data_IF_763682347579
#
_entry.id   IF_763682347579
#
_cell.length_a   1.000
_cell.length_b   1.000
_cell.length_c   1.000
_cell.angle_alpha   90.00
_cell.angle_beta   90.00
_cell.angle_gamma   90.00
#
_symmetry.space_group_name_H-M   'P 1'
#
loop_
_entity.id
_entity.type
_entity.pdbx_description
1 polymer ?
#
# COMPACT_ATOMS: atom_id res chain seq x y z
N UNK A 1 -0.90 0.29 -4.23
CA UNK A 1 0.23 1.37 -3.84
C UNK A 1 -0.16 1.91 -4.85
N UNK A 2 0.44 3.22 -5.10
CA UNK A 2 1.13 4.17 -5.92
C UNK A 2 1.60 3.23 -7.10
N UNK A 3 1.48 3.70 -8.18
CA UNK A 3 2.39 2.62 -9.18
C UNK A 3 3.36 4.01 -9.41
N UNK A 4 3.13 5.25 -9.00
CA UNK A 4 4.27 6.14 -10.07
C UNK A 4 5.26 6.48 -8.92
N UNK A 5 4.39 6.59 -7.51
CA UNK A 5 5.27 7.08 -6.55
C UNK A 5 5.63 6.11 -5.20
N UNK A 6 5.36 4.87 -5.73
CA UNK A 6 5.06 3.55 -4.51
C UNK A 6 4.81 3.70 -3.17
N UNK A 7 4.50 4.68 -2.98
CA UNK A 7 3.40 4.99 -1.61
C UNK A 7 2.45 4.05 -1.69
N UNK A 8 2.47 3.22 -0.71
CA UNK A 8 0.84 2.41 0.17
C UNK A 8 -0.03 3.38 0.41
N UNK A 9 -1.19 3.32 0.06
CA UNK A 9 -2.42 4.51 -0.14
C UNK A 9 -3.07 3.99 1.23
N UNK A 10 -3.30 3.46 1.75
CA UNK A 10 -3.29 3.09 3.48
C UNK A 10 -2.76 3.79 4.48
N UNK A 11 -1.09 3.42 3.86
CA UNK A 11 -0.19 4.43 5.12
C UNK A 11 -0.54 6.17 4.91
N UNK A 12 -0.92 6.53 3.68
CA UNK A 12 -1.26 7.53 3.14
C UNK A 12 -2.44 8.44 3.92
N UNK A 13 -3.27 6.99 4.36
CA UNK A 13 -4.90 7.13 4.62
C UNK A 13 -6.15 7.91 3.17
N UNK A 14 -5.38 7.16 1.84
CA UNK A 14 -6.44 7.40 1.20
C UNK A 14 -7.07 5.98 0.77
N UNK A 15 -8.55 6.34 1.14
CA UNK A 15 -9.61 4.87 1.01
C UNK A 15 -9.38 4.75 -0.68
N UNK A 16 -9.99 3.59 -1.61
CA UNK A 16 -10.60 3.63 -2.64
C UNK A 16 -11.51 4.51 -3.28
N UNK A 17 -11.98 5.10 -2.52
CA UNK A 17 -13.13 6.32 -3.07
C UNK A 17 -12.62 7.84 -3.05
N UNK A 18 -11.40 7.80 -2.33
CA UNK A 18 -10.84 9.00 -2.44
C UNK A 18 -9.34 8.77 -3.64
N UNK A 19 -9.16 7.99 -3.67
CA UNK A 19 -7.89 7.59 -4.46
C UNK A 19 -8.62 8.08 -6.06
N UNK A 20 -7.16 8.53 -6.65
CA UNK A 20 -7.35 8.65 -8.36
C UNK A 20 -7.23 7.18 -8.86
N UNK A 21 -7.96 7.41 -9.73
CA UNK A 21 -8.15 5.61 -10.74
C UNK A 21 -8.05 6.22 -11.94
N UNK A 22 -6.90 4.90 -12.50
CA UNK A 22 -7.21 4.62 -13.93
C UNK A 22 -6.82 3.41 -14.37
N UNK A 23 -7.58 3.36 -15.26
CA UNK A 23 -7.80 1.83 -16.12
C UNK A 23 -6.74 1.62 -16.91
N UNK A 24 -5.64 0.44 -16.83
CA UNK A 24 -4.58 0.38 -17.91
C UNK A 24 -4.67 -1.49 -18.20
N UNK A 25 -4.07 -1.53 -19.25
CA UNK A 25 -3.93 -3.09 -19.59
C UNK A 25 -5.09 -3.57 -18.79
N UNK A 26 -6.45 -3.62 -19.22
CA UNK A 26 -7.27 -4.80 -18.31
C UNK A 26 -7.33 -4.20 -16.76
N UNK A 27 -6.54 -3.28 -16.09
CA UNK A 27 -6.54 -3.33 -14.35
C UNK A 27 -6.84 -2.05 -14.37
N UNK A 28 -7.57 -2.12 -12.99
CA UNK A 28 -7.52 -0.45 -12.41
C UNK A 28 -6.55 -0.01 -11.23
N UNK A 29 -5.96 0.87 -11.54
CA UNK A 29 -4.62 1.51 -11.05
C UNK A 29 -5.37 2.31 -10.01
N UNK A 30 -5.05 2.68 -8.97
CA UNK A 30 -4.81 3.80 -8.06
C UNK A 30 -4.04 4.55 -7.24
N UNK A 31 -4.01 5.78 -7.72
CA UNK A 31 -3.02 7.27 -7.52
C UNK A 31 -3.18 7.68 -6.10
N UNK A 32 -2.24 8.57 -5.57
CA UNK A 32 -2.18 9.00 -4.19
C UNK A 32 -2.46 10.98 -4.68
N UNK A 33 -2.42 10.85 -5.70
CA UNK A 33 -2.78 12.43 -6.20
C UNK A 33 -2.68 12.17 -7.81
N UNK A 34 -3.83 13.41 -8.49
CA UNK A 34 -3.93 13.89 -9.76
C UNK A 34 -2.50 13.53 -10.60
N UNK A 35 -1.12 14.06 -10.13
CA UNK A 35 -0.21 14.48 -10.69
C UNK A 35 0.74 13.23 -10.69
N UNK A 36 0.18 12.38 -9.76
CA UNK A 36 0.98 10.44 -9.65
C UNK A 36 0.25 10.20 -11.08
N UNK A 37 -1.42 10.11 -11.01
CA UNK A 37 -1.61 9.54 -12.23
C UNK A 37 -1.68 10.03 -13.43
N UNK A 38 -1.10 11.52 -13.53
CA UNK A 38 -0.57 11.66 -14.94
C UNK A 38 0.75 11.27 -15.58
N UNK A 39 1.90 11.65 -14.46
CA UNK A 39 3.10 10.84 -15.47
C UNK A 39 2.79 9.17 -14.94
N UNK A 40 2.08 8.47 -14.65
CA UNK A 40 1.81 7.55 -15.04
C UNK A 40 1.82 6.99 -16.21
N UNK A 41 0.30 8.01 -17.17
CA UNK A 41 0.05 7.97 -18.60
C UNK A 41 1.30 8.07 -19.50
N UNK A 42 2.22 8.99 -19.11
CA UNK A 42 3.01 8.59 -20.32
C UNK A 42 3.93 7.41 -20.33
N UNK A 43 4.02 6.98 -19.09
CA UNK A 43 4.91 5.24 -19.42
C UNK A 43 4.16 4.08 -18.05
N UNK A 44 2.62 3.87 -18.56
CA UNK A 44 2.53 3.39 -17.14
C UNK A 44 3.16 1.67 -17.54
N UNK A 45 3.67 1.14 -18.48
CA UNK A 45 4.08 -0.36 -18.59
C UNK A 45 5.36 -0.61 -17.28
N UNK A 46 6.08 1.01 -17.42
CA UNK A 46 7.41 0.93 -16.98
C UNK A 46 7.17 1.20 -15.20
N UNK A 47 6.51 2.18 -15.06
CA UNK A 47 5.70 2.25 -13.38
C UNK A 47 5.08 0.94 -12.61
N UNK A 48 4.23 -0.20 -13.58
CA UNK A 48 4.22 -1.24 -12.80
C UNK A 48 5.27 -2.23 -13.28
N UNK A 49 5.85 -2.15 -13.84
CA UNK A 49 7.24 -2.97 -13.84
C UNK A 49 8.10 -2.53 -12.62
N UNK A 50 8.08 -1.71 -11.90
CA UNK A 50 9.25 -0.76 -11.15
C UNK A 50 8.47 -1.24 -9.74
N UNK A 51 7.10 -1.21 -9.63
CA UNK A 51 6.31 -1.44 -8.14
C UNK A 51 5.72 -2.99 -7.87
N UNK A 52 5.79 -4.22 -9.09
CA UNK A 52 5.22 -5.40 -8.95
C UNK A 52 6.03 -6.31 -8.43
N UNK A 53 7.15 -5.73 -7.58
CA UNK A 53 7.63 -6.54 -6.68
C UNK A 53 7.30 -6.07 -5.05
N UNK A 54 7.13 -4.66 -5.21
CA UNK A 54 7.25 -3.74 -3.99
C UNK A 54 5.45 -4.89 -3.12
N UNK A 55 6.10 -4.61 -1.84
CA UNK A 55 5.12 -5.47 -0.63
C UNK A 55 5.11 -4.22 0.23
N UNK A 56 3.35 -4.17 1.00
CA UNK A 56 2.82 -3.29 2.08
C UNK A 56 3.10 -4.54 3.06
N UNK A 57 3.93 -3.99 4.05
CA UNK A 57 3.94 -4.60 5.49
C UNK A 57 2.45 -4.56 6.03
N UNK A 58 1.56 -5.46 6.89
CA UNK A 58 0.74 -5.13 7.06
C UNK A 58 0.68 -4.99 8.51
N UNK A 59 1.64 -4.64 9.11
CA UNK A 59 1.90 -4.46 10.55
C UNK A 59 2.61 -2.93 10.74
N UNK A 60 3.58 -2.55 9.83
CA UNK A 60 4.13 -0.86 9.60
C UNK A 60 3.76 -0.47 8.61
N UNK A 61 3.42 -1.12 7.64
CA UNK A 61 2.82 -0.60 6.29
C UNK A 61 4.27 0.19 5.67
N UNK A 62 5.01 -0.29 6.01
CA UNK A 62 6.58 0.14 5.13
C UNK A 62 6.27 -0.93 4.21
N UNK A 63 6.64 -0.32 2.49
CA UNK A 63 6.94 -0.34 1.43
C UNK A 63 8.40 -1.35 1.43
N UNK A 64 8.36 -2.46 0.60
CA UNK A 64 9.81 -2.89 0.53
C UNK A 64 9.69 -4.00 -0.64
N UNK A 65 10.67 -4.34 -1.26
CA UNK A 65 10.81 -5.08 -2.77
C UNK A 65 10.91 -6.55 -2.13
N UNK A 66 10.22 -7.67 -3.05
CA UNK A 66 9.90 -8.87 -2.41
C UNK A 66 11.60 -9.39 -1.69
N UNK A 67 12.68 -8.63 -1.94
CA UNK A 67 13.76 -9.53 -1.71
C UNK A 67 14.54 -8.46 0.19
N UNK A 68 13.39 -7.97 0.64
CA UNK A 68 13.87 -7.17 1.93
C UNK A 68 12.20 -7.86 2.83
N UNK A 69 11.32 -8.78 2.14
CA UNK A 69 10.27 -9.33 2.89
C UNK A 69 10.52 -10.62 2.92
N UNK A 70 9.61 -10.79 4.25
CA UNK A 70 9.38 -12.65 4.78
C UNK A 70 8.01 -12.70 4.67
N UNK A 71 7.57 -14.17 3.99
CA UNK A 71 6.29 -14.62 4.03
C UNK A 71 5.53 -15.39 4.92
N UNK A 72 4.37 -15.10 5.47
CA UNK A 72 4.14 -15.89 6.48
C UNK A 72 2.40 -16.00 5.74
N UNK A 73 2.56 -17.39 6.29
CA UNK A 73 0.40 -17.77 6.04
C UNK A 73 -0.30 -17.56 6.63
N UNK A 74 -1.48 -17.02 6.42
CA UNK A 74 -2.84 -16.16 7.21
C UNK A 74 -4.00 -16.37 6.82
N UNK A 75 -4.82 -17.32 6.82
CA UNK A 75 -6.32 -17.61 6.46
C UNK A 75 -5.96 -18.31 5.33
N UNK A 76 -5.01 -19.02 4.38
CA UNK A 76 -4.82 -19.36 3.21
C UNK A 76 -4.39 -18.45 2.21
N UNK A 77 -4.25 -17.34 2.78
CA UNK A 77 -3.10 -16.30 2.08
C UNK A 77 -1.78 -16.09 2.34
N UNK A 78 -1.03 -15.56 1.51
CA UNK A 78 0.46 -15.30 1.95
C UNK A 78 0.77 -13.97 2.39
N UNK A 79 0.65 -13.33 3.37
CA UNK A 79 0.89 -12.43 3.87
C UNK A 79 3.08 -11.90 3.86
N UNK A 80 2.75 -10.55 3.14
CA UNK A 80 4.37 -9.99 3.37
C UNK A 80 4.73 -9.19 3.96
N UNK A 81 6.07 -9.71 4.92
CA UNK A 81 6.29 -8.63 5.74
C UNK A 81 7.89 -8.12 5.65
N UNK A 82 7.92 -7.00 6.21
CA UNK A 82 9.37 -6.07 6.11
C UNK A 82 10.47 -7.08 6.55
N UNK A 83 10.31 -7.80 6.95
CA UNK A 83 11.70 -8.29 8.43
C UNK A 83 11.91 -7.95 9.30
N UNK A 84 11.08 -7.03 9.93
CA UNK A 84 11.55 -6.29 11.11
C UNK A 84 10.69 -7.74 12.33
N UNK A 85 11.78 -8.26 13.07
CA UNK A 85 10.87 -9.36 14.23
C UNK A 85 9.89 -8.70 14.44
N UNK A 86 9.61 -7.79 14.89
CA UNK A 86 8.17 -7.20 15.94
C UNK A 86 7.22 -7.40 14.91
N UNK A 87 7.32 -7.15 13.96
CA UNK A 87 6.37 -6.95 13.08
C UNK A 87 5.30 -8.28 12.76
N UNK A 88 5.47 -9.58 12.21
CA UNK A 88 5.37 -10.84 12.71
C UNK A 88 4.72 -10.95 14.09
N UNK A 89 5.15 -10.90 14.89
CA UNK A 89 4.93 -11.00 16.34
C UNK A 89 3.56 -10.29 16.86
N UNK A 90 3.42 -8.83 16.49
CA UNK A 90 2.71 -8.13 16.83
C UNK A 90 1.32 -8.08 16.11
N UNK A 91 1.35 -8.56 14.89
CA UNK A 91 0.37 -9.07 13.47
C UNK A 91 -0.36 -10.13 13.81
N UNK A 92 0.07 -11.64 14.56
CA UNK A 92 -0.28 -12.86 15.21
C UNK A 92 -1.06 -12.40 16.47
N UNK A 93 -0.63 -11.23 17.01
CA UNK A 93 -1.45 -11.17 18.45
C UNK A 93 -2.57 -10.29 17.92
N UNK A 94 -2.96 -9.83 17.03
CA UNK A 94 -4.08 -8.99 16.68
C UNK A 94 -4.61 -8.67 15.23
N UNK A 95 -4.27 -10.02 14.49
CA UNK A 95 -4.23 -10.02 13.06
C UNK A 95 -5.41 -9.40 12.66
N UNK A 96 -6.93 -9.69 12.89
CA UNK A 96 -8.01 -8.88 12.53
C UNK A 96 -7.69 -7.47 12.17
N UNK A 97 -7.43 -6.68 13.68
CA UNK A 97 -6.96 -5.20 13.61
C UNK A 97 -6.36 -4.64 12.29
N UNK A 98 -5.21 -5.25 11.95
CA UNK A 98 -4.28 -4.98 10.99
C UNK A 98 -4.57 -5.13 9.43
N UNK A 99 -5.70 -6.49 9.29
CA UNK A 99 -6.40 -6.68 7.78
C UNK A 99 -7.88 -6.00 7.66
N UNK A 100 -8.25 -5.57 9.21
CA UNK A 100 -9.69 -4.38 9.03
C UNK A 100 -8.88 -2.83 8.72
N UNK A 101 -7.71 -2.76 9.00
CA UNK A 101 -6.56 -1.28 8.64
C UNK A 101 -6.56 -1.24 7.26
N UNK A 102 -6.16 -2.38 6.93
CA UNK A 102 -5.62 -2.49 5.10
C UNK A 102 -7.22 -2.41 4.24
N UNK A 103 -8.26 -2.52 4.78
CA UNK A 103 -9.51 -2.63 3.72
C UNK A 103 -9.91 -1.06 4.54
N UNK A 104 -9.68 -0.20 5.00
CA UNK A 104 -10.45 0.61 5.63
C UNK A 104 -11.57 0.75 6.64
N UNK A 105 -11.26 -0.27 7.44
CA UNK A 105 -12.59 -0.41 8.37
C UNK A 105 -12.38 -0.17 9.81
N UNK A 106 -10.66 0.54 9.74
CA UNK A 106 -9.92 1.43 11.52
C UNK A 106 -10.57 2.61 11.01
N UNK A 107 -10.39 3.45 12.18
CA UNK A 107 -9.92 4.87 11.79
C UNK A 107 -8.66 5.72 12.09
N UNK A 108 -8.04 4.76 11.37
CA UNK A 108 -6.52 5.06 10.82
C UNK A 108 -6.56 5.47 10.04
N UNK A 109 -6.35 7.00 10.27
CA UNK A 109 -6.23 8.52 9.02
C UNK A 109 -5.04 8.66 8.17
N UNK A 110 -3.60 7.69 8.81
CA UNK A 110 -2.75 7.61 7.67
C UNK A 110 -1.70 8.71 8.40
N UNK A 111 -0.62 8.68 7.72
CA UNK A 111 0.75 9.73 8.63
C UNK A 111 0.50 10.95 8.39
N UNK A 112 -0.15 11.74 7.68
CA UNK A 112 -0.10 13.01 6.84
C UNK A 112 -1.44 13.88 7.60
N UNK A 113 -1.90 13.03 8.39
CA UNK A 113 -3.81 13.39 8.76
C UNK A 113 -3.83 14.51 9.35
N UNK A 114 -2.70 14.83 10.21
CA UNK A 114 -2.94 16.31 10.86
C UNK A 114 -1.99 17.39 9.95
N UNK A 115 -1.12 17.04 9.02
CA UNK A 115 -0.60 18.18 8.13
C UNK A 115 -1.48 18.30 7.22
N UNK A 116 -2.03 19.58 7.34
CA UNK A 116 -3.41 19.99 5.94
C UNK A 116 -2.38 20.12 4.87
N UNK A 117 -0.99 19.83 4.80
CA UNK A 117 -0.37 19.07 3.38
C UNK A 117 -0.78 17.49 3.25
N UNK A 118 -0.95 16.99 2.73
CA UNK A 118 -1.03 15.63 2.73
C UNK A 118 0.19 15.35 1.44
N UNK A 119 0.83 14.30 0.99
CA UNK A 119 1.80 13.81 -0.25
C UNK A 119 1.71 14.72 -1.29
N UNK A 120 0.54 15.14 -1.67
CA UNK A 120 -0.05 16.44 -2.67
C UNK A 120 -1.50 17.26 -2.21
#
# INVERSE_FOLDING_TARGET
MCPSCGCSLVRLGIAEVQAVQLDHAGSTYFFCCQGCADIFQEQPDHFVEEVKDMHVCPSCLAEKPSAYTVSVAHNGQELRFCRCPHCAEVFAKDPDFYLDRLTGKTDFKGLFSESGSACC
#
